data_IF_619209044641
#
_entry.id   IF_619209044641
#
_cell.length_a   1.000
_cell.length_b   1.000
_cell.length_c   1.000
_cell.angle_alpha   90.00
_cell.angle_beta   90.00
_cell.angle_gamma   90.00
#
_symmetry.space_group_name_H-M   'P 1'
#
loop_
_entity.id
_entity.type
_entity.pdbx_description
1 polymer ?
#
# COMPACT_ATOMS: atom_id res chain seq x y z
N UNK A 1 -15.18 50.42 -58.75
CA UNK A 1 -14.83 48.84 -59.61
C UNK A 1 -15.54 48.07 -58.52
N UNK A 2 -17.08 46.86 -59.06
CA UNK A 2 -17.20 46.44 -58.14
C UNK A 2 -16.88 45.12 -58.47
N UNK A 3 -16.62 44.21 -57.85
CA UNK A 3 -16.44 42.86 -58.28
C UNK A 3 -17.45 41.97 -57.57
N UNK A 4 -18.44 41.66 -58.55
CA UNK A 4 -19.13 40.70 -58.10
C UNK A 4 -18.75 39.49 -58.11
N UNK A 5 -19.11 38.66 -56.57
CA UNK A 5 -18.69 37.59 -56.41
C UNK A 5 -19.51 36.27 -57.11
N UNK A 6 -19.02 35.56 -57.91
CA UNK A 6 -19.45 34.66 -58.35
C UNK A 6 -19.98 33.27 -57.26
N UNK A 7 -21.33 32.90 -56.85
CA UNK A 7 -21.90 31.90 -55.79
C UNK A 7 -21.51 30.64 -56.89
N UNK A 8 -20.86 29.50 -56.38
CA UNK A 8 -20.88 28.16 -57.36
C UNK A 8 -21.85 27.40 -57.35
N UNK A 9 -21.85 26.67 -58.26
CA UNK A 9 -23.42 26.02 -58.15
C UNK A 9 -23.80 25.08 -57.43
N UNK A 10 -25.03 24.93 -57.12
CA UNK A 10 -25.85 23.77 -56.70
C UNK A 10 -25.78 22.64 -57.15
N UNK A 11 -24.68 21.52 -56.84
CA UNK A 11 -24.93 20.06 -57.64
C UNK A 11 -25.93 19.38 -56.61
N UNK A 12 -27.08 19.18 -56.41
CA UNK A 12 -28.11 18.57 -56.28
C UNK A 12 -28.08 17.09 -56.65
N UNK A 13 -26.79 16.09 -56.11
CA UNK A 13 -26.61 14.61 -56.19
C UNK A 13 -27.38 14.00 -55.30
N UNK A 14 -28.47 13.83 -54.58
CA UNK A 14 -28.91 12.55 -53.78
C UNK A 14 -28.43 11.48 -54.10
N UNK A 15 -27.59 10.69 -54.13
CA UNK A 15 -26.97 9.62 -54.02
C UNK A 15 -27.33 9.27 -53.01
N UNK A 16 -28.22 8.47 -53.21
CA UNK A 16 -28.03 7.34 -51.43
C UNK A 16 -26.86 6.85 -51.16
N UNK A 17 -25.98 7.38 -50.06
CA UNK A 17 -24.56 6.87 -50.06
C UNK A 17 -25.67 5.01 -49.12
N UNK A 18 -24.35 3.83 -49.55
CA UNK A 18 -24.46 2.93 -48.90
C UNK A 18 -24.56 2.86 -47.46
N UNK A 19 -25.30 2.63 -46.87
CA UNK A 19 -25.45 2.60 -44.97
C UNK A 19 -23.78 2.67 -44.41
N UNK A 20 -23.59 3.63 -43.85
CA UNK A 20 -22.34 3.83 -42.86
C UNK A 20 -22.55 2.57 -42.31
N UNK A 21 -21.45 2.00 -41.82
CA UNK A 21 -21.37 1.40 -41.07
C UNK A 21 -21.56 1.81 -39.76
N UNK A 22 -22.26 1.03 -38.93
CA UNK A 22 -22.53 2.05 -37.62
C UNK A 22 -21.45 2.44 -37.29
N UNK A 23 -21.26 3.87 -36.81
CA UNK A 23 -19.99 4.54 -36.32
C UNK A 23 -19.68 4.53 -34.81
N UNK A 24 -20.48 3.14 -33.94
CA UNK A 24 -21.12 3.05 -32.64
C UNK A 24 -20.19 1.87 -32.33
N UNK A 25 -20.01 1.16 -32.94
CA UNK A 25 -18.69 -0.09 -32.18
C UNK A 25 -17.11 0.86 -32.08
N UNK A 26 -16.65 0.67 -30.51
CA UNK A 26 -16.56 0.43 -29.85
C UNK A 26 -15.17 -0.39 -29.78
N UNK A 27 -14.07 0.71 -29.94
CA UNK A 27 -13.00 0.12 -30.26
C UNK A 27 -12.18 0.80 -28.84
N UNK A 28 -12.31 -0.40 -27.66
CA UNK A 28 -11.79 -0.16 -26.45
C UNK A 28 -10.31 -0.88 -26.44
N UNK A 29 -9.36 -0.01 -26.39
CA UNK A 29 -7.89 -0.53 -26.66
C UNK A 29 -7.34 -1.40 -25.46
N UNK A 30 -7.10 -2.62 -25.81
CA UNK A 30 -6.83 -2.82 -24.15
C UNK A 30 -5.34 -3.35 -24.36
N UNK A 31 -4.51 -2.78 -23.21
CA UNK A 31 -3.04 -3.19 -23.31
C UNK A 31 -2.88 -4.18 -22.02
N UNK A 32 -1.99 -5.27 -22.33
CA UNK A 32 -1.83 -6.74 -21.70
C UNK A 32 -0.33 -6.26 -21.28
N UNK A 33 0.18 -6.77 -20.37
CA UNK A 33 1.32 -6.65 -19.92
C UNK A 33 2.26 -8.27 -20.16
N UNK A 34 2.93 -8.12 -20.68
CA UNK A 34 4.16 -9.16 -21.14
C UNK A 34 4.20 -10.14 -20.07
N UNK A 35 3.55 -11.46 -20.14
CA UNK A 35 4.22 -12.40 -19.18
C UNK A 35 5.87 -13.01 -18.78
N UNK A 36 6.12 -12.77 -19.91
CA UNK A 36 8.02 -12.65 -19.67
C UNK A 36 8.58 -11.94 -19.21
N UNK A 37 8.27 -10.57 -19.05
CA UNK A 37 8.41 -9.54 -18.40
C UNK A 37 8.33 -9.39 -17.06
N UNK A 38 6.94 -10.25 -16.38
CA UNK A 38 6.32 -10.29 -15.18
C UNK A 38 7.16 -11.31 -14.44
N UNK A 39 7.74 -12.47 -15.29
CA UNK A 39 8.65 -13.81 -14.87
C UNK A 39 9.49 -12.98 -14.47
N UNK A 40 10.19 -12.36 -15.33
CA UNK A 40 11.85 -11.46 -15.30
C UNK A 40 12.23 -11.11 -13.95
N UNK A 41 11.26 -10.01 -13.94
CA UNK A 41 10.73 -9.25 -12.72
C UNK A 41 10.39 -10.13 -11.33
N UNK A 42 9.67 -10.89 -11.39
CA UNK A 42 9.11 -12.02 -10.03
C UNK A 42 10.90 -12.05 -9.99
N UNK A 43 11.61 -13.01 -10.93
CA UNK A 43 13.03 -13.65 -10.34
C UNK A 43 14.20 -12.56 -9.87
N UNK A 44 14.05 -11.54 -10.33
CA UNK A 44 14.64 -10.30 -9.91
C UNK A 44 14.42 -9.88 -8.77
N UNK A 45 13.23 -9.78 -8.43
CA UNK A 45 12.08 -9.54 -7.68
C UNK A 45 12.93 -10.22 -5.99
N UNK A 46 13.21 -11.56 -6.51
CA UNK A 46 13.32 -12.36 -5.13
C UNK A 46 14.58 -12.69 -4.90
N UNK A 47 15.92 -12.09 -6.21
CA UNK A 47 16.93 -11.89 -5.87
C UNK A 47 17.38 -10.88 -5.04
N UNK A 48 17.03 -9.47 -5.48
CA UNK A 48 17.36 -8.22 -4.94
C UNK A 48 16.40 -8.28 -3.50
N UNK A 49 15.18 -9.07 -2.87
CA UNK A 49 14.53 -9.57 -1.54
C UNK A 49 16.04 -10.14 -0.48
N UNK A 50 16.73 -11.27 -1.35
CA UNK A 50 18.05 -11.81 -0.55
C UNK A 50 18.92 -11.22 -0.45
N UNK A 51 19.39 -10.42 -1.46
CA UNK A 51 20.58 -9.49 -1.47
C UNK A 51 20.38 -8.59 -0.65
N UNK A 52 19.06 -8.16 0.20
CA UNK A 52 18.39 -7.12 0.81
C UNK A 52 18.67 -7.54 1.80
N UNK A 53 18.03 -9.13 2.45
CA UNK A 53 17.94 -9.67 3.10
C UNK A 53 19.31 -9.74 4.23
N UNK A 54 20.34 -10.20 3.39
CA UNK A 54 21.66 -9.69 3.44
C UNK A 54 21.98 -8.31 4.75
N UNK A 55 21.78 -7.47 3.87
CA UNK A 55 21.79 -5.75 4.31
C UNK A 55 21.05 -5.59 6.13
N UNK A 56 20.10 -5.89 5.94
CA UNK A 56 18.88 -5.95 7.16
C UNK A 56 19.09 -7.21 8.41
N UNK A 57 20.29 -8.02 7.76
CA UNK A 57 20.86 -8.87 9.39
C UNK A 57 22.14 -8.21 9.48
N UNK A 58 22.74 -7.27 8.99
CA UNK A 58 24.07 -6.43 9.11
C UNK A 58 23.69 -6.14 10.26
N UNK A 59 25.01 -4.87 11.49
CA UNK A 59 25.05 -4.42 12.46
C UNK A 59 24.58 -3.38 12.35
N UNK A 60 24.99 -2.62 10.81
CA UNK A 60 24.67 -1.29 10.56
C UNK A 60 23.47 -0.92 10.81
N UNK A 61 23.15 0.00 11.66
CA UNK A 61 21.57 0.63 12.06
C UNK A 61 21.16 1.39 10.10
N UNK A 62 21.96 2.44 9.78
CA UNK A 62 21.81 3.07 9.12
C UNK A 62 21.46 2.41 7.99
N UNK A 63 22.37 1.41 7.33
CA UNK A 63 22.31 0.44 6.29
C UNK A 63 20.89 -0.31 6.18
N UNK A 64 20.09 -0.85 7.39
CA UNK A 64 18.80 -1.16 7.84
C UNK A 64 17.87 -0.64 7.38
N UNK A 65 17.71 0.91 7.76
CA UNK A 65 16.25 1.68 7.60
C UNK A 65 16.61 1.91 6.09
N UNK A 66 17.56 2.49 5.42
CA UNK A 66 17.67 2.77 4.06
C UNK A 66 17.19 1.04 3.20
N UNK A 67 18.07 0.14 3.71
CA UNK A 67 17.60 -0.72 2.84
C UNK A 67 15.92 -1.54 3.05
N UNK A 68 15.55 -1.06 4.13
CA UNK A 68 14.11 -1.64 4.36
C UNK A 68 12.82 -0.76 3.72
N UNK A 69 13.65 0.91 3.22
CA UNK A 69 13.13 2.12 2.41
C UNK A 69 13.27 1.58 1.09
N UNK A 70 14.37 1.08 0.76
CA UNK A 70 14.23 0.19 -0.59
C UNK A 70 13.31 -0.97 -0.92
N UNK A 71 13.49 -2.14 0.03
CA UNK A 71 12.44 -3.31 0.21
C UNK A 71 11.19 -2.61 -0.39
N UNK A 72 10.60 -1.42 0.53
CA UNK A 72 9.55 -1.48 0.50
C UNK A 72 8.91 -0.89 -0.52
N UNK A 73 9.97 0.25 -1.68
CA UNK A 73 9.60 0.99 -2.64
C UNK A 73 9.62 -0.10 -3.51
N UNK A 74 10.67 -1.46 -3.65
CA UNK A 74 10.76 -2.17 -4.79
C UNK A 74 9.43 -3.31 -4.45
N UNK A 75 9.10 -3.74 -3.54
CA UNK A 75 7.57 -4.50 -3.29
C UNK A 75 6.29 -3.66 -4.00
N UNK A 76 6.23 -2.97 -3.35
CA UNK A 76 5.11 -1.92 -3.99
C UNK A 76 5.44 -1.87 -5.80
N UNK A 77 6.53 -1.77 -6.54
CA UNK A 77 6.79 -1.62 -7.71
C UNK A 77 6.37 -3.14 -8.13
N UNK A 78 7.22 -4.40 -7.61
CA UNK A 78 6.67 -5.87 -7.67
C UNK A 78 5.56 -6.09 -7.71
N UNK A 79 4.57 -5.21 -6.85
CA UNK A 79 3.11 -5.74 -6.86
C UNK A 79 2.35 -4.67 -7.58
N UNK A 80 2.58 -3.79 -8.04
CA UNK A 80 1.77 -2.88 -8.97
C UNK A 80 2.34 -3.89 -10.23
N UNK A 81 3.77 -4.06 -10.81
CA UNK A 81 3.96 -4.76 -11.93
C UNK A 81 2.60 -6.33 -12.14
N UNK A 82 2.99 -7.21 -11.14
CA UNK A 82 2.88 -8.67 -10.81
C UNK A 82 1.15 -8.60 -11.04
N UNK A 83 0.24 -7.70 -10.22
CA UNK A 83 -1.00 -7.55 -9.81
C UNK A 83 -1.48 -7.21 -11.17
N UNK A 84 -1.10 -6.66 -11.96
CA UNK A 84 -1.26 -5.91 -13.36
C UNK A 84 -2.05 -6.93 -14.21
N UNK A 85 -3.26 -7.01 -14.32
CA UNK A 85 -3.43 -8.28 -15.34
C UNK A 85 -3.19 -7.32 -16.81
N UNK A 86 -4.15 -6.84 -16.93
CA UNK A 86 -4.53 -5.78 -18.45
C UNK A 86 -5.63 -4.32 -17.90
N UNK A 87 -5.08 -3.23 -18.97
CA UNK A 87 -5.22 -1.89 -18.92
C UNK A 87 -6.29 -2.26 -19.96
N UNK A 88 -7.34 -1.59 -20.02
CA UNK A 88 -8.81 -1.09 -21.21
C UNK A 88 -9.17 0.22 -20.77
N UNK A 89 -9.02 0.76 -22.18
CA UNK A 89 -8.95 2.06 -22.34
C UNK A 89 -10.50 2.15 -23.13
N UNK A 90 -11.39 2.35 -22.32
CA UNK A 90 -12.44 2.58 -23.02
C UNK A 90 -13.01 3.93 -23.13
N UNK A 91 -14.03 4.35 -24.26
CA UNK A 91 -14.28 5.74 -24.49
C UNK A 91 -14.96 6.80 -23.29
N UNK A 92 -15.36 5.93 -22.37
CA UNK A 92 -15.94 6.60 -20.98
C UNK A 92 -15.45 6.31 -19.71
N UNK A 93 -14.46 5.54 -20.11
CA UNK A 93 -13.42 5.00 -18.75
C UNK A 93 -12.38 4.11 -18.76
N UNK A 94 -11.10 4.60 -17.98
CA UNK A 94 -10.26 3.73 -18.00
C UNK A 94 -10.07 2.34 -16.88
N UNK A 95 -9.98 1.51 -17.24
CA UNK A 95 -10.43 0.12 -16.34
C UNK A 95 -8.80 -0.01 -15.63
N UNK A 96 -8.05 -0.34 -14.74
CA UNK A 96 -7.09 -1.48 -14.62
C UNK A 96 -7.90 -2.72 -14.06
N UNK A 97 -7.24 -4.19 -14.49
CA UNK A 97 -7.35 -5.17 -13.70
C UNK A 97 -6.78 -5.89 -13.10
N UNK A 98 -6.84 -6.10 -11.62
CA UNK A 98 -5.72 -6.73 -10.85
C UNK A 98 -6.38 -7.93 -10.74
N UNK A 99 -4.76 -8.98 -10.36
CA UNK A 99 -5.71 -10.08 -10.06
C UNK A 99 -6.12 -10.46 -8.59
N UNK A 100 -5.65 -9.73 -7.81
CA UNK A 100 -6.32 -9.96 -6.37
C UNK A 100 -7.02 -8.73 -5.67
N UNK A 101 -6.66 -7.26 -6.45
CA UNK A 101 -6.89 -5.97 -5.58
C UNK A 101 -8.41 -5.51 -6.26
N UNK A 102 -8.81 -6.21 -7.07
CA UNK A 102 -10.22 -5.61 -7.89
C UNK A 102 -9.61 -5.56 -8.88
N UNK A 103 -10.59 -4.19 -9.53
CA UNK A 103 -10.68 -3.67 -10.54
C UNK A 103 -10.47 -1.59 -9.94
N UNK A 104 -9.66 -1.11 -10.61
CA UNK A 104 -9.41 0.21 -10.75
C UNK A 104 -10.32 1.25 -11.37
N UNK A 105 -11.14 2.04 -11.71
CA UNK A 105 -11.72 2.48 -12.56
C UNK A 105 -11.54 4.22 -12.59
N UNK A 106 -11.02 5.13 -13.69
CA UNK A 106 -11.20 6.08 -13.97
C UNK A 106 -12.40 6.27 -14.68
N UNK A 107 -13.48 7.34 -14.57
CA UNK A 107 -14.29 7.98 -15.41
C UNK A 107 -13.07 8.91 -16.70
N UNK A 108 -13.21 8.28 -17.83
CA UNK A 108 -12.28 9.47 -18.83
C UNK A 108 -12.12 10.77 -18.60
N UNK A 109 -13.65 11.23 -18.19
CA UNK A 109 -14.13 12.75 -17.95
C UNK A 109 -12.97 13.35 -16.87
N UNK A 110 -12.74 12.42 -16.05
CA UNK A 110 -11.82 13.05 -14.41
C UNK A 110 -10.40 12.73 -14.96
N UNK A 111 -10.23 12.23 -15.59
CA UNK A 111 -8.89 11.66 -16.14
C UNK A 111 -8.05 13.04 -16.22
N UNK A 112 -6.58 12.66 -15.44
CA UNK A 112 -5.29 13.58 -16.03
C UNK A 112 -4.66 12.70 -16.30
N UNK A 113 -4.08 13.36 -17.17
CA UNK A 113 -2.74 11.82 -18.31
C UNK A 113 -1.56 12.95 -17.99
N UNK A 114 -0.48 11.93 -17.30
CA UNK A 114 0.66 12.12 -17.06
C UNK A 114 1.80 11.15 -17.87
N UNK A 115 2.65 11.67 -18.94
CA UNK A 115 2.93 10.48 -19.70
C UNK A 115 4.96 11.15 -19.32
N UNK A 116 5.67 10.12 -19.16
CA UNK A 116 7.19 10.13 -19.07
C UNK A 116 7.77 8.75 -19.67
N UNK A 117 9.32 9.17 -19.86
CA UNK A 117 9.95 7.60 -19.97
C UNK A 117 9.51 6.41 -19.64
N UNK A 118 9.23 6.26 -18.46
CA UNK A 118 8.39 5.21 -17.40
C UNK A 118 7.61 4.92 -17.54
N UNK A 119 6.58 5.87 -17.51
CA UNK A 119 5.15 4.94 -18.17
C UNK A 119 4.23 5.57 -18.28
N UNK A 120 3.04 5.98 -18.63
CA UNK A 120 1.55 6.04 -19.32
C UNK A 120 0.61 6.54 -17.92
N UNK A 121 0.32 7.91 -16.94
CA UNK A 121 -0.05 7.22 -15.61
C UNK A 121 -1.43 8.53 -16.49
N UNK A 122 -2.75 7.94 -15.46
CA UNK A 122 -3.90 8.77 -15.35
C UNK A 122 -4.55 8.24 -13.81
N UNK A 123 -4.61 9.61 -13.71
CA UNK A 123 -4.98 10.38 -12.45
C UNK A 123 -6.41 10.87 -12.31
N UNK A 124 -7.53 10.17 -11.03
CA UNK A 124 -8.76 10.40 -11.07
C UNK A 124 -8.38 12.06 -10.70
N UNK A 125 -8.85 13.12 -11.52
CA UNK A 125 -9.13 14.28 -10.57
C UNK A 125 -8.03 15.74 -10.34
N UNK A 126 -6.94 14.57 -9.20
CA UNK A 126 -5.51 15.76 -9.61
C UNK A 126 -4.47 14.33 -9.41
N UNK A 127 -3.03 14.81 -9.64
CA UNK A 127 -1.89 14.12 -9.79
C UNK A 127 -1.61 14.02 -8.35
N UNK A 128 -2.35 14.23 -7.50
CA UNK A 128 -2.13 13.91 -5.72
C UNK A 128 -2.88 12.90 -5.48
N UNK A 129 -3.92 12.76 -6.06
CA UNK A 129 -4.76 11.33 -5.79
C UNK A 129 -3.77 10.08 -6.52
N UNK A 130 -2.93 9.66 -5.48
CA UNK A 130 -1.98 8.09 -5.78
C UNK A 130 -2.79 7.29 -5.82
N UNK A 131 -3.94 6.92 -4.91
CA UNK A 131 -4.68 5.81 -4.68
C UNK A 131 -5.83 5.38 -6.17
N UNK A 132 -5.95 6.44 -6.85
CA UNK A 132 -6.84 6.26 -7.62
C UNK A 132 -6.28 6.90 -8.79
N UNK A 133 -5.21 6.13 -9.30
CA UNK A 133 -4.30 6.17 -9.95
C UNK A 133 -4.29 5.03 -11.20
N UNK A 134 -4.64 4.77 -12.41
CA UNK A 134 -3.53 3.78 -13.25
C UNK A 134 -2.39 4.11 -13.68
N UNK A 135 -1.65 3.46 -13.96
CA UNK A 135 -0.33 3.44 -14.69
C UNK A 135 0.09 2.20 -15.62
N UNK A 136 0.17 2.30 -16.68
CA UNK A 136 0.75 1.98 -17.75
C UNK A 136 2.08 2.06 -17.74
N UNK A 137 2.88 1.27 -17.27
CA UNK A 137 4.43 0.86 -17.28
C UNK A 137 5.18 0.69 -18.93
N UNK A 138 5.94 1.82 -18.93
CA UNK A 138 6.53 1.33 -20.60
C UNK A 138 7.44 0.19 -20.74
N UNK A 139 8.04 -0.72 -19.95
CA UNK A 139 8.75 -1.73 -19.87
C UNK A 139 8.17 -2.80 -19.72
N UNK A 140 6.39 -2.80 -19.65
CA UNK A 140 6.00 -3.91 -19.48
C UNK A 140 5.14 -4.40 -20.21
N UNK A 141 5.21 -3.65 -21.75
CA UNK A 141 4.85 -3.61 -22.96
C UNK A 141 5.30 -3.11 -24.00
N UNK A 142 5.37 -3.28 -25.62
CA UNK A 142 6.17 -3.51 -26.13
C UNK A 142 5.87 -1.48 -26.67
N UNK A 143 7.15 -1.10 -27.97
CA UNK A 143 7.28 0.04 -27.83
C UNK A 143 5.81 0.86 -28.46
N UNK A 144 5.27 -0.15 -29.20
CA UNK A 144 4.30 0.10 -30.37
C UNK A 144 2.95 0.06 -29.51
N UNK A 145 2.61 -0.77 -28.70
CA UNK A 145 1.97 -0.59 -28.08
C UNK A 145 1.61 0.55 -26.93
N UNK A 146 2.96 0.81 -26.57
CA UNK A 146 2.82 2.24 -26.05
C UNK A 146 2.81 4.00 -26.82
N UNK A 147 3.00 3.33 -28.38
CA UNK A 147 2.52 4.67 -28.69
C UNK A 147 1.27 4.84 -28.99
N UNK A 148 0.69 3.21 -29.54
CA UNK A 148 -0.90 3.12 -29.76
C UNK A 148 -1.56 4.35 -28.38
N UNK A 149 -0.98 3.36 -27.41
CA UNK A 149 -1.44 3.48 -26.05
C UNK A 149 -1.82 5.16 -25.92
N UNK A 150 -0.64 5.82 -26.43
CA UNK A 150 -0.27 6.86 -26.07
C UNK A 150 -1.57 7.83 -27.28
N UNK A 151 -1.66 7.54 -28.42
CA UNK A 151 -2.33 8.19 -29.22
C UNK A 151 -3.78 7.92 -29.14
N UNK A 152 -4.18 6.62 -28.91
CA UNK A 152 -5.60 6.45 -27.92
C UNK A 152 -5.65 7.47 -27.61
N UNK A 153 -5.21 7.73 -26.01
CA UNK A 153 -5.44 8.40 -24.88
C UNK A 153 -5.75 10.15 -25.58
N UNK A 154 -4.54 10.69 -26.43
CA UNK A 154 -4.93 11.61 -26.72
C UNK A 154 -6.01 12.07 -27.94
N UNK A 155 -6.27 10.97 -28.92
CA UNK A 155 -7.42 11.09 -29.71
C UNK A 155 -8.42 11.32 -29.17
N UNK A 156 -8.82 9.84 -28.20
CA UNK A 156 -9.94 9.56 -28.10
C UNK A 156 -10.61 10.78 -26.91
N UNK A 157 -9.54 10.86 -25.64
CA UNK A 157 -9.87 12.07 -24.15
C UNK A 157 -9.64 13.02 -24.06
N UNK A 158 -9.17 13.86 -25.47
CA UNK A 158 -8.60 15.33 -26.11
C UNK A 158 -8.01 15.70 -25.03
N UNK A 159 -7.13 14.88 -24.63
CA UNK A 159 -6.21 15.67 -23.48
C UNK A 159 -5.13 16.73 -24.06
N UNK A 160 -5.48 17.97 -23.88
CA UNK A 160 -4.48 19.10 -24.03
C UNK A 160 -3.33 18.86 -23.36
N UNK A 161 -1.97 18.37 -24.10
CA UNK A 161 -0.95 18.31 -23.73
C UNK A 161 -0.03 19.73 -23.32
N UNK A 162 0.09 20.10 -22.27
CA UNK A 162 1.55 20.82 -21.39
C UNK A 162 2.94 20.01 -21.69
N UNK A 163 3.15 20.58 -22.96
CA UNK A 163 4.58 20.01 -22.70
C UNK A 163 5.46 21.13 -21.49
N UNK A 164 5.63 20.20 -20.39
CA UNK A 164 6.11 21.19 -19.46
C UNK A 164 7.67 20.62 -19.42
N UNK A 165 9.22 20.94 -20.14
CA UNK A 165 10.03 21.06 -19.89
C UNK A 165 10.86 21.44 -18.75
N UNK A 166 11.03 20.37 -17.66
CA UNK A 166 11.67 20.63 -16.47
C UNK A 166 13.33 19.94 -16.27
N UNK A 167 14.18 21.12 -16.59
CA UNK A 167 15.30 20.90 -16.62
C UNK A 167 16.36 20.33 -18.08
N UNK A 168 17.26 20.15 -17.66
CA UNK A 168 18.50 19.58 -18.40
C UNK A 168 18.30 18.28 -18.94
N UNK A 169 17.50 17.37 -18.03
CA UNK A 169 17.57 15.89 -18.64
C UNK A 169 15.68 15.68 -18.97
N UNK A 170 16.10 16.15 -20.75
CA UNK A 170 14.13 15.79 -21.56
C UNK A 170 13.08 14.98 -20.60
N UNK A 171 12.88 15.45 -19.57
CA UNK A 171 11.59 14.47 -19.06
C UNK A 171 10.19 15.78 -19.63
N UNK A 172 9.42 15.03 -20.65
CA UNK A 172 8.69 15.77 -21.28
C UNK A 172 7.87 15.62 -20.74
N UNK A 173 7.27 16.26 -19.64
CA UNK A 173 6.05 16.07 -19.06
C UNK A 173 4.92 16.21 -19.34
N UNK A 174 3.68 15.39 -20.06
CA UNK A 174 3.00 15.91 -20.53
C UNK A 174 1.72 15.66 -19.72
N UNK A 175 1.31 16.75 -19.00
CA UNK A 175 -0.15 17.14 -18.41
C UNK A 175 -1.14 17.67 -19.38
N UNK A 176 -2.08 16.80 -19.26
CA UNK A 176 -3.72 17.38 -19.75
C UNK A 176 -4.74 16.60 -18.81
N UNK A 177 -6.04 17.53 -19.03
CA UNK A 177 -7.39 17.22 -18.72
C UNK A 177 -8.25 16.78 -19.51
N UNK A 178 -8.53 15.89 -19.26
CA UNK A 178 -9.94 15.29 -20.71
C UNK A 178 -10.77 17.01 -20.85
N UNK A 179 -10.87 16.64 -22.57
CA UNK A 179 -11.93 17.88 -22.91
C UNK A 179 -13.12 18.14 -22.86
N UNK A 180 -13.93 17.67 -21.85
CA UNK A 180 -14.98 18.84 -21.52
C UNK A 180 -15.01 20.27 -20.77
N UNK A 181 -15.50 20.99 -21.41
CA UNK A 181 -15.43 22.47 -20.94
C UNK A 181 -16.69 22.02 -19.82
N UNK A 182 -17.74 21.36 -19.33
CA UNK A 182 -18.72 21.26 -18.27
C UNK A 182 -18.35 20.32 -16.90
N UNK A 183 -17.03 19.52 -16.79
CA UNK A 183 -16.57 18.33 -15.73
C UNK A 183 -15.90 18.33 -15.72
N UNK A 184 -15.19 19.40 -14.19
CA UNK A 184 -13.88 19.52 -13.38
C UNK A 184 -14.92 19.06 -12.26
N UNK A 185 -13.83 18.34 -11.40
CA UNK A 185 -14.16 18.09 -10.25
C UNK A 185 -14.35 19.16 -9.65
N UNK A 186 -15.26 19.42 -9.07
CA UNK A 186 -15.83 20.52 -8.10
C UNK A 186 -14.90 21.02 -7.26
N UNK A 187 -14.14 22.57 -7.48
CA UNK A 187 -12.97 23.12 -7.08
C UNK A 187 -12.64 22.73 -5.61
N UNK A 188 -14.25 22.77 -4.77
CA UNK A 188 -14.22 22.94 -3.06
C UNK A 188 -13.94 21.28 -2.75
N UNK A 189 -14.25 20.75 -3.75
CA UNK A 189 -14.42 19.06 -3.68
C UNK A 189 -12.93 18.79 -3.40
N UNK A 190 -12.02 18.94 -4.32
CA UNK A 190 -11.00 18.73 -4.90
C UNK A 190 -10.06 19.61 -3.25
N UNK A 191 -10.38 20.79 -3.44
CA UNK A 191 -9.32 21.58 -1.56
C UNK A 191 -9.58 21.06 -0.92
N UNK A 192 -10.80 20.33 -0.68
CA UNK A 192 -11.01 19.75 1.33
C UNK A 192 -10.50 18.24 1.12
N UNK A 193 -10.63 17.49 -0.18
CA UNK A 193 -10.14 16.02 -0.18
C UNK A 193 -8.50 16.82 0.20
N UNK A 194 -7.53 17.73 -0.62
CA UNK A 194 -5.78 17.78 -0.34
C UNK A 194 -5.88 18.12 0.56
N UNK A 195 -6.82 19.23 1.94
CA UNK A 195 -6.24 19.52 2.94
C UNK A 195 -6.33 18.41 3.59
N UNK A 196 -7.89 17.08 3.73
CA UNK A 196 -8.02 15.82 4.48
C UNK A 196 -6.39 15.11 4.29
N UNK A 197 -6.35 14.49 2.67
CA UNK A 197 -5.01 14.41 2.21
C UNK A 197 -4.00 14.64 2.91
N UNK A 198 -3.59 15.48 2.75
CA UNK A 198 -1.99 16.15 3.89
C UNK A 198 -2.35 16.30 5.16
N UNK A 199 -3.38 16.91 5.58
CA UNK A 199 -3.32 16.34 7.30
C UNK A 199 -2.89 14.70 7.61
N UNK A 200 -3.39 13.74 6.77
CA UNK A 200 -3.47 12.60 7.04
C UNK A 200 -1.51 12.33 6.67
N UNK A 201 -0.99 12.82 5.54
CA UNK A 201 0.53 12.92 5.28
C UNK A 201 1.30 13.15 6.12
N UNK A 202 0.99 14.33 6.74
CA UNK A 202 1.41 15.10 7.72
C UNK A 202 1.72 13.95 8.94
N UNK A 203 0.69 13.66 9.24
CA UNK A 203 0.46 12.55 10.96
C UNK A 203 1.28 11.43 10.73
N UNK A 204 1.19 10.69 9.17
CA UNK A 204 1.63 9.62 8.94
C UNK A 204 3.24 9.58 8.94
N UNK A 205 3.43 10.95 8.76
CA UNK A 205 5.21 11.22 8.35
C UNK A 205 5.45 11.56 10.10
N UNK A 206 4.67 12.22 10.84
CA UNK A 206 5.38 12.47 12.00
C UNK A 206 5.47 11.26 13.18
N UNK A 207 4.71 9.90 12.63
CA UNK A 207 4.25 9.09 13.04
C UNK A 207 5.45 8.05 12.93
N UNK A 208 5.59 8.15 11.63
CA UNK A 208 6.78 7.44 11.03
C UNK A 208 8.06 7.99 11.39
N UNK A 209 8.45 9.32 11.50
CA UNK A 209 9.87 10.17 12.22
C UNK A 209 9.86 9.71 13.59
N UNK A 210 8.66 9.62 14.29
CA UNK A 210 8.43 9.19 15.39
C UNK A 210 8.79 7.68 15.85
N UNK A 211 8.23 6.15 15.19
CA UNK A 211 8.70 5.37 14.76
C UNK A 211 9.99 5.35 14.90
N UNK A 212 11.06 6.23 13.83
CA UNK A 212 12.33 6.18 13.47
C UNK A 212 13.13 6.21 14.89
N UNK A 213 12.54 7.62 15.45
CA UNK A 213 13.14 8.10 16.55
C UNK A 213 13.47 7.10 17.43
N UNK A 214 12.55 6.56 17.93
CA UNK A 214 12.16 5.29 18.97
C UNK A 214 12.90 4.47 18.74
N UNK A 215 12.86 3.74 17.15
CA UNK A 215 14.12 2.83 16.50
C UNK A 215 15.42 3.03 16.91
N UNK A 216 15.66 4.46 16.80
CA UNK A 216 16.90 4.86 17.12
C UNK A 216 17.28 4.85 18.37
N UNK A 217 16.43 5.45 19.00
CA UNK A 217 17.49 5.97 20.45
C UNK A 217 17.20 4.30 21.27
N UNK A 218 16.33 3.29 20.82
CA UNK A 218 16.25 2.21 21.12
C UNK A 218 17.59 0.87 20.54
N UNK A 219 17.51 1.39 19.26
CA UNK A 219 18.51 0.36 18.73
C UNK A 219 19.84 0.77 18.93
N UNK A 220 20.45 1.98 19.11
CA UNK A 220 21.51 2.58 20.08
C UNK A 220 21.73 1.58 21.11
N UNK A 221 20.95 1.17 21.68
CA UNK A 221 20.71 0.12 22.82
C UNK A 221 20.84 -0.90 22.26
N UNK A 222 22.20 -1.98 22.32
CA UNK A 222 22.05 -3.13 21.29
C UNK A 222 21.52 -3.96 22.08
N UNK A 223 20.41 -3.90 23.22
CA UNK A 223 19.89 -4.85 23.62
C UNK A 223 18.37 -4.82 24.74
N UNK A 224 17.71 -3.74 23.92
CA UNK A 224 16.23 -3.39 24.34
C UNK A 224 15.27 -4.64 24.38
N UNK A 225 15.31 -5.37 25.21
CA UNK A 225 14.47 -6.39 25.41
C UNK A 225 13.20 -5.87 26.11
N UNK A 226 12.79 -4.43 26.23
CA UNK A 226 11.28 -4.67 25.96
C UNK A 226 11.13 -4.30 27.80
N UNK A 227 10.11 -3.36 28.03
CA UNK A 227 10.00 -2.90 29.60
C UNK A 227 9.28 -4.06 30.26
N UNK A 228 8.29 -5.38 29.40
CA UNK A 228 7.44 -6.08 30.21
C UNK A 228 7.70 -7.29 30.01
N UNK A 229 9.28 -7.94 30.02
CA UNK A 229 9.52 -9.12 30.08
C UNK A 229 8.71 -10.06 30.91
N UNK A 230 8.21 -9.70 32.01
CA UNK A 230 7.82 -10.64 32.93
C UNK A 230 5.96 -11.02 32.77
N UNK A 231 5.64 -9.99 31.53
CA UNK A 231 4.75 -9.84 31.20
C UNK A 231 4.46 -11.42 29.95
N UNK A 232 2.51 -11.81 30.00
CA UNK A 232 2.58 -12.94 29.48
C UNK A 232 2.26 -12.66 27.63
N UNK A 233 3.44 -12.75 26.93
CA UNK A 233 3.42 -11.98 25.89
C UNK A 233 2.57 -12.72 25.37
N UNK A 234 2.57 -14.19 24.84
CA UNK A 234 1.11 -14.69 23.90
C UNK A 234 -0.08 -14.48 24.30
N UNK A 235 -0.87 -13.99 25.40
CA UNK A 235 -1.92 -13.52 25.93
C UNK A 235 -1.69 -12.19 24.93
N UNK A 236 -1.33 -11.10 25.56
CA UNK A 236 -0.91 -9.56 25.29
C UNK A 236 -1.28 -9.70 23.55
N UNK A 237 0.04 -10.02 23.05
CA UNK A 237 0.15 -10.11 21.49
C UNK A 237 -1.48 -10.80 20.71
N UNK A 238 -2.00 -11.93 21.58
CA UNK A 238 -2.98 -12.22 20.98
C UNK A 238 -4.41 -11.38 21.43
N UNK A 239 -4.24 -11.02 22.51
CA UNK A 239 -5.29 -9.53 22.66
C UNK A 239 -4.91 -8.08 21.75
N UNK A 240 -3.96 -7.69 21.33
CA UNK A 240 -3.49 -6.73 20.34
C UNK A 240 -4.07 -7.48 18.95
N UNK A 241 -3.61 -8.83 18.45
CA UNK A 241 -4.19 -9.50 17.37
C UNK A 241 -5.91 -8.99 16.76
N UNK A 242 -6.61 -9.43 18.38
CA UNK A 242 -7.78 -9.33 18.64
C UNK A 242 -8.11 -8.04 18.64
N UNK A 243 -7.87 -6.98 19.03
CA UNK A 243 -7.93 -5.54 19.08
C UNK A 243 -7.92 -4.96 17.48
N UNK A 244 -7.37 -5.10 16.58
CA UNK A 244 -6.62 -5.35 15.31
C UNK A 244 -7.49 -5.96 14.44
N UNK A 245 -8.31 -6.97 14.70
CA UNK A 245 -9.32 -7.38 14.39
C UNK A 245 -10.87 -7.16 14.04
N UNK A 246 -10.72 -6.52 15.65
CA UNK A 246 -12.26 -6.02 16.12
C UNK A 246 -12.20 -4.36 14.93
N UNK A 247 -11.17 -3.89 15.23
CA UNK A 247 -10.72 -2.37 14.48
C UNK A 247 -11.15 -2.44 13.06
N UNK A 248 -10.87 -3.27 12.32
CA UNK A 248 -11.85 -3.99 11.05
C UNK A 248 -13.77 -3.46 10.91
N UNK A 249 -14.01 -3.93 12.47
CA UNK A 249 -15.61 -3.50 12.02
C UNK A 249 -15.88 -2.16 12.20
N UNK A 250 -15.83 -1.18 12.97
CA UNK A 250 -16.14 0.09 12.94
C UNK A 250 -15.60 0.88 11.53
N UNK A 251 -14.14 0.47 11.09
CA UNK A 251 -13.88 0.36 9.67
C UNK A 251 -14.70 0.20 8.61
N UNK A 252 -15.01 -1.30 8.54
CA UNK A 252 -16.58 -1.01 7.23
C UNK A 252 -17.73 -0.64 7.58
N UNK A 253 -17.83 -0.35 9.13
CA UNK A 253 -19.50 0.08 9.03
C UNK A 253 -19.23 1.64 8.63
N UNK A 254 -17.94 2.44 8.47
CA UNK A 254 -17.65 3.93 8.10
C UNK A 254 -17.63 3.86 7.13
N UNK A 255 -17.23 2.61 5.99
CA UNK A 255 -17.34 2.69 4.75
C UNK A 255 -18.15 2.18 4.00
N UNK A 256 -19.38 1.74 4.98
CA UNK A 256 -20.98 1.19 4.17
C UNK A 256 -21.61 2.64 4.50
N UNK A 257 -21.56 3.29 5.81
CA UNK A 257 -21.91 4.81 5.85
C UNK A 257 -21.99 5.29 4.78
N UNK A 258 -20.88 5.44 3.88
CA UNK A 258 -20.54 6.24 3.03
C UNK A 258 -21.40 6.46 1.89
N UNK A 259 -22.06 5.10 1.20
CA UNK A 259 -22.59 4.47 0.42
C UNK A 259 -24.34 4.85 0.72
N UNK A 260 -24.55 4.40 2.10
CA UNK A 260 -25.48 4.53 2.36
C UNK A 260 -25.84 5.89 2.62
N UNK A 261 -24.74 7.46 3.03
CA UNK A 261 -24.62 8.56 2.77
C UNK A 261 -25.27 9.27 1.38
N UNK A 262 -24.51 8.80 0.80
CA UNK A 262 -24.45 9.58 -0.43
C UNK A 262 -25.57 9.06 -1.09
N UNK A 263 -26.37 7.65 -0.98
CA UNK A 263 -27.69 6.97 -1.46
C UNK A 263 -28.48 8.22 -0.68
N UNK A 264 -28.80 7.91 0.18
CA UNK A 264 -29.82 9.29 1.30
C UNK A 264 -29.58 10.33 0.73
N UNK A 265 -28.40 10.91 0.96
CA UNK A 265 -28.43 12.49 0.29
C UNK A 265 -29.03 12.88 -0.93
N UNK A 266 -28.79 11.78 -1.82
CA UNK A 266 -29.71 11.88 -3.17
C UNK A 266 -30.86 11.90 -2.99
N UNK A 267 -31.23 11.01 -2.17
CA UNK A 267 -32.97 11.20 -2.00
C UNK A 267 -33.74 12.06 -1.17
N UNK A 268 -32.66 12.90 -0.55
CA UNK A 268 -33.36 13.60 0.95
C UNK A 268 -33.16 15.06 0.01
N UNK A 269 -31.95 15.97 -0.41
CA UNK A 269 -31.67 16.87 -1.72
C UNK A 269 -31.70 18.00 -0.45
N UNK A 270 -31.78 17.81 1.00
CA UNK A 270 -31.65 18.73 2.25
C UNK A 270 -30.52 19.58 3.14
N UNK A 271 -29.18 18.33 2.58
CA UNK A 271 -27.97 18.98 3.18
C UNK A 271 -27.01 19.91 2.09
N UNK A 272 -26.48 20.94 3.22
CA UNK A 272 -25.53 21.65 2.54
C UNK A 272 -24.40 21.35 2.28
N UNK A 273 -23.53 21.62 0.94
CA UNK A 273 -22.21 21.30 1.19
C UNK A 273 -21.27 21.07 2.44
N UNK A 274 -21.55 21.86 2.95
CA UNK A 274 -20.63 22.72 3.98
C UNK A 274 -21.21 21.00 5.16
N UNK A 275 -22.33 20.94 5.01
CA UNK A 275 -22.76 20.00 6.12
C UNK A 275 -22.12 18.55 5.70
N UNK A 276 -22.19 18.53 4.56
CA UNK A 276 -22.26 17.28 3.73
C UNK A 276 -20.24 17.03 4.20
N UNK A 277 -19.41 18.45 3.65
CA UNK A 277 -17.72 18.15 4.00
C UNK A 277 -17.51 17.80 5.31
N UNK A 278 -18.27 17.99 6.48
CA UNK A 278 -17.77 18.37 7.61
C UNK A 278 -18.17 16.49 8.01
N UNK A 279 -19.19 15.97 7.62
CA UNK A 279 -19.41 14.94 8.02
C UNK A 279 -18.41 13.92 7.08
N UNK A 280 -17.51 14.02 6.45
CA UNK A 280 -16.86 13.27 5.59
C UNK A 280 -15.18 13.62 6.08
N UNK A 281 -15.32 14.66 6.62
CA UNK A 281 -13.83 15.12 7.32
C UNK A 281 -13.63 14.19 8.48
N UNK A 282 -14.89 14.68 9.56
CA UNK A 282 -15.30 13.46 10.92
C UNK A 282 -15.01 11.94 10.49
N UNK A 283 -15.28 11.37 9.28
CA UNK A 283 -15.55 10.05 9.20
C UNK A 283 -13.44 10.01 8.75
N UNK A 284 -12.98 10.54 7.78
CA UNK A 284 -11.81 10.80 7.88
C UNK A 284 -10.83 10.80 9.01
N UNK A 285 -11.00 11.49 9.46
CA UNK A 285 -10.08 11.62 11.06
C UNK A 285 -10.58 10.15 11.87
N UNK A 286 -11.93 9.93 11.94
CA UNK A 286 -12.14 8.65 12.75
C UNK A 286 -11.36 7.45 12.07
N UNK A 287 -11.25 7.49 10.76
CA UNK A 287 -10.37 6.55 9.92
C UNK A 287 -9.26 6.01 9.96
N UNK A 288 -8.56 7.40 10.20
CA UNK A 288 -7.39 7.61 10.17
C UNK A 288 -7.05 7.66 11.98
N UNK A 289 -7.66 7.55 13.13
CA UNK A 289 -7.68 7.78 14.37
C UNK A 289 -7.70 6.18 14.61
N UNK A 290 -8.79 5.51 13.57
CA UNK A 290 -8.45 4.22 13.85
C UNK A 290 -7.25 2.91 13.00
N UNK A 291 -6.65 3.39 12.19
CA UNK A 291 -5.65 3.14 11.39
C UNK A 291 -4.50 3.06 12.26
N UNK A 292 -3.94 4.57 12.91
CA UNK A 292 -2.75 5.07 14.03
C UNK A 292 -3.55 4.37 15.06
N UNK A 293 -4.25 3.82 15.79
CA UNK A 293 -4.65 2.64 17.08
C UNK A 293 -4.01 1.89 16.82
N UNK A 294 -4.24 0.84 15.61
CA UNK A 294 -3.67 -0.28 15.27
C UNK A 294 -2.42 -0.29 14.96
N UNK A 295 -1.54 0.72 14.64
CA UNK A 295 -0.09 0.83 13.96
C UNK A 295 0.37 1.35 15.59
N UNK A 296 -0.11 1.99 16.23
CA UNK A 296 0.14 2.50 17.70
C UNK A 296 0.44 1.06 18.68
N UNK A 297 -0.75 0.31 18.36
CA UNK A 297 -0.53 -1.19 19.28
C UNK A 297 0.59 -1.72 18.83
N UNK A 298 0.91 -1.84 17.39
CA UNK A 298 2.25 -2.55 17.40
C UNK A 298 3.65 -1.76 17.70
N UNK A 299 3.29 -0.44 17.85
CA UNK A 299 4.37 0.51 18.57
C UNK A 299 4.70 -0.08 20.46
N UNK A 300 3.37 -0.13 20.74
CA UNK A 300 3.30 -0.85 22.09
C UNK A 300 4.28 -2.22 22.37
N UNK A 301 3.12 -3.00 21.55
CA UNK A 301 4.25 -4.45 21.94
C UNK A 301 5.83 -4.20 21.53
N UNK A 302 6.13 -3.55 20.61
CA UNK A 302 7.86 -3.46 20.71
C UNK A 302 8.39 -2.85 21.97
N UNK A 303 7.49 -1.61 22.33
CA UNK A 303 8.01 -1.30 23.96
C UNK A 303 7.88 -1.80 24.87
N UNK A 304 6.55 -2.95 25.07
CA UNK A 304 6.78 -3.94 26.28
C UNK A 304 7.86 -5.43 25.98
N UNK A 305 8.15 -5.38 24.67
CA UNK A 305 8.84 -6.91 23.84
C UNK A 305 9.95 -6.83 23.62
N UNK A 306 10.81 -5.55 23.00
CA UNK A 306 11.74 -5.36 22.33
C UNK A 306 11.71 -6.08 20.68
N UNK A 307 10.44 -6.73 20.32
CA UNK A 307 10.39 -7.33 19.46
C UNK A 307 9.89 -6.00 18.12
N UNK A 308 10.71 -6.26 17.44
CA UNK A 308 11.09 -4.84 16.01
C UNK A 308 9.55 -5.53 15.26
N UNK A 309 9.51 -6.82 15.07
CA UNK A 309 8.53 -7.55 14.16
C UNK A 309 6.86 -7.50 14.72
N UNK A 310 6.66 -7.04 15.51
CA UNK A 310 5.64 -6.84 16.17
C UNK A 310 5.08 -5.22 15.58
N UNK A 311 5.71 -4.64 15.60
CA UNK A 311 5.80 -3.06 15.31
C UNK A 311 5.61 -2.93 13.48
N UNK A 312 6.65 -3.60 12.59
CA UNK A 312 6.51 -3.54 11.29
C UNK A 312 5.04 -4.61 11.01
N UNK A 313 4.57 -5.02 11.28
CA UNK A 313 3.49 -6.40 11.00
C UNK A 313 1.83 -5.41 11.52
N UNK A 314 1.66 -4.86 12.71
CA UNK A 314 0.77 -3.69 12.90
C UNK A 314 0.96 -2.63 12.16
N UNK A 315 2.39 -1.96 11.76
CA UNK A 315 2.18 -1.01 10.53
C UNK A 315 1.71 -1.75 9.08
N UNK A 316 2.43 -2.85 8.64
CA UNK A 316 1.63 -3.33 7.81
C UNK A 316 -0.25 -3.10 7.51
N UNK A 317 -0.28 -3.59 8.65
CA UNK A 317 -1.74 -3.71 8.97
C UNK A 317 -2.66 -2.55 8.62
N UNK A 318 -2.09 -1.31 9.20
CA UNK A 318 -2.68 -0.09 9.65
C UNK A 318 -2.70 0.59 7.90
N UNK A 319 -1.42 -0.06 7.16
CA UNK A 319 -0.76 0.15 5.48
C UNK A 319 -2.82 -0.06 4.69
N UNK A 320 -2.68 -1.31 4.85
CA UNK A 320 -3.63 -2.32 4.59
C UNK A 320 -4.90 -1.66 4.97
N UNK A 321 -5.54 -1.23 5.94
CA UNK A 321 -6.76 -0.49 6.14
C UNK A 321 -6.61 0.48 5.97
N UNK A 322 -5.43 1.63 5.44
CA UNK A 322 -5.36 2.77 4.54
C UNK A 322 -6.07 2.22 3.81
N UNK A 323 -4.86 1.65 2.82
CA UNK A 323 -5.52 1.31 1.43
C UNK A 323 -6.84 0.88 0.78
N UNK A 324 -7.69 0.54 1.97
CA UNK A 324 -8.95 -0.03 1.92
C UNK A 324 -10.21 0.82 2.04
N UNK A 325 -9.79 1.09 3.50
CA UNK A 325 -10.91 2.52 4.54
C UNK A 325 -10.81 3.72 4.31
N UNK A 326 -9.67 4.10 3.88
CA UNK A 326 -9.36 5.47 4.28
C UNK A 326 -10.35 6.08 2.77
N UNK A 327 -11.14 6.98 2.79
CA UNK A 327 -12.10 7.68 1.57
C UNK A 327 -11.19 7.97 0.34
N UNK A 328 -11.68 8.00 -0.69
CA UNK A 328 -11.19 8.07 -1.83
C UNK A 328 -11.66 9.23 -2.32
N UNK A 329 -10.69 10.53 -3.48
CA UNK A 329 -11.60 11.27 -4.29
C UNK A 329 -12.92 10.37 -4.78
N UNK A 330 -13.28 10.12 -5.25
CA UNK A 330 -14.53 9.32 -5.98
C UNK A 330 -15.60 9.70 -4.60
N UNK A 331 -15.57 9.34 -3.47
CA UNK A 331 -16.26 9.55 -2.13
C UNK A 331 -16.55 10.77 -2.01
N UNK A 332 -15.51 11.44 -2.05
CA UNK A 332 -15.53 12.77 -1.77
C UNK A 332 -16.49 13.70 -2.62
N UNK A 333 -16.77 13.65 -4.27
CA UNK A 333 -17.07 13.75 -5.40
C UNK A 333 -18.99 13.19 -5.03
N UNK A 334 -18.87 12.13 -5.27
CA UNK A 334 -20.33 11.14 -4.98
C UNK A 334 -21.10 12.15 -3.94
N UNK A 335 -20.35 12.45 -2.70
CA UNK A 335 -21.31 13.58 -1.64
C UNK A 335 -21.41 14.84 -2.46
N UNK A 336 -20.11 15.41 -3.19
CA UNK A 336 -20.18 16.70 -3.76
C UNK A 336 -21.96 16.84 -5.07
N UNK A 337 -21.81 15.85 -6.00
CA UNK A 337 -22.87 15.56 -6.84
C UNK A 337 -24.11 14.99 -6.56
N UNK A 338 -24.31 14.69 -5.14
CA UNK A 338 -25.46 14.97 -4.87
C UNK A 338 -26.49 16.01 -4.97
N UNK A 339 -27.03 16.24 -6.26
CA UNK A 339 -28.12 17.75 -6.74
C UNK A 339 -29.20 17.14 -6.11
N UNK A 340 -29.88 17.83 -5.61
CA UNK A 340 -31.61 18.03 -5.26
C UNK A 340 -32.13 17.63 -6.48
N UNK A 341 -32.75 16.32 -6.45
CA UNK A 341 -33.37 15.92 -7.79
C UNK A 341 -34.71 17.25 -7.83
N UNK A 342 -34.57 17.95 -8.99
CA UNK A 342 -35.35 18.64 -9.41
C UNK A 342 -35.47 19.38 -10.80
N UNK A 343 -35.35 17.97 -11.71
CA UNK A 343 -35.45 18.16 -13.12
C UNK A 343 -35.52 16.50 -13.80
N UNK A 344 -36.90 16.90 -13.69
CA UNK A 344 -37.70 14.90 -14.07
C UNK A 344 -37.23 15.37 -15.22
N UNK A 345 -36.82 15.79 -16.09
CA UNK A 345 -37.10 15.40 -17.60
C UNK A 345 -35.69 15.41 -18.57
N UNK A 346 -34.71 14.36 -17.76
CA UNK A 346 -33.50 13.69 -19.04
C UNK A 346 -33.17 12.89 -18.38
N UNK A 347 -32.83 11.64 -18.69
CA UNK A 347 -32.65 10.44 -18.86
C UNK A 347 -31.22 10.28 -18.08
N UNK A 348 -30.65 10.17 -17.19
CA UNK A 348 -29.58 10.17 -16.34
C UNK A 348 -28.63 8.96 -17.46
N UNK A 349 -27.51 9.66 -18.22
CA UNK A 349 -27.13 9.05 -19.24
C UNK A 349 -25.61 8.71 -18.96
N UNK A 350 -25.42 7.96 -17.24
CA UNK A 350 -23.88 8.02 -17.37
C UNK A 350 -24.30 7.47 -15.67
N UNK A 351 -24.66 6.03 -15.23
CA UNK A 351 -24.95 5.34 -14.01
C UNK A 351 -23.35 5.96 -13.72
N UNK A 352 -23.09 6.69 -12.27
CA UNK A 352 -21.73 7.15 -11.92
C UNK A 352 -21.43 5.28 -11.28
N UNK A 353 -20.44 5.12 -11.90
CA UNK A 353 -19.42 3.85 -11.61
C UNK A 353 -19.66 3.02 -10.67
N UNK A 354 -20.34 1.97 -9.96
CA UNK A 354 -20.12 1.48 -9.29
C UNK A 354 -19.13 1.49 -8.17
N UNK A 355 -18.76 1.52 -6.91
CA UNK A 355 -17.65 1.31 -6.17
C UNK A 355 -16.91 0.53 -6.78
N UNK A 356 -16.07 -0.08 -6.74
CA UNK A 356 -14.77 -1.40 -6.93
C UNK A 356 -15.37 -1.95 -5.79
N UNK A 357 -15.53 -2.97 -6.12
CA UNK A 357 -16.36 -4.23 -5.23
C UNK A 357 -15.69 -4.40 -4.07
N UNK A 358 -16.46 -5.22 -3.14
CA UNK A 358 -15.80 -5.86 -1.92
C UNK A 358 -14.00 -6.11 -1.87
N UNK A 359 -13.13 -5.42 -1.68
CA UNK A 359 -11.68 -5.78 -0.85
C UNK A 359 -11.68 -7.25 0.00
N UNK A 360 -11.08 -8.03 -0.30
CA UNK A 360 -10.74 -9.19 0.18
C UNK A 360 -9.69 -8.33 1.81
N UNK A 361 -9.51 -7.47 1.90
CA UNK A 361 -8.47 -6.55 2.57
C UNK A 361 -8.68 -7.89 4.87
N UNK A 362 -10.32 -7.91 4.79
CA UNK A 362 -9.96 -8.94 5.75
C UNK A 362 -8.96 -10.45 5.74
N UNK A 363 -9.36 -11.14 4.71
CA UNK A 363 -8.33 -12.25 3.97
C UNK A 363 -7.11 -11.46 4.26
N UNK A 364 -6.61 -10.91 3.70
CA UNK A 364 -5.00 -10.32 3.75
C UNK A 364 -4.53 -10.43 5.52
N UNK A 365 -5.30 -9.22 5.98
CA UNK A 365 -4.85 -8.62 7.44
C UNK A 365 -4.84 -9.94 8.19
N UNK A 366 -6.02 -11.32 8.10
CA UNK A 366 -5.54 -12.45 8.91
C UNK A 366 -4.26 -13.28 7.99
N UNK A 367 -4.41 -13.19 6.89
CA UNK A 367 -3.61 -13.90 6.32
C UNK A 367 -1.41 -13.56 7.46
N UNK A 368 -1.90 -12.18 7.25
CA UNK A 368 -0.28 -11.41 7.82
C UNK A 368 -0.35 -11.59 9.42
N UNK A 369 -1.42 -11.33 10.09
CA UNK A 369 -1.67 -11.59 11.69
C UNK A 369 -1.67 -13.38 11.67
N UNK A 370 -1.62 -14.31 10.92
CA UNK A 370 -1.67 -15.42 11.13
C UNK A 370 -0.18 -15.97 10.89
N UNK A 371 0.31 -15.05 10.09
CA UNK A 371 1.59 -15.35 9.63
C UNK A 371 2.40 -15.32 10.92
N UNK A 372 2.48 -13.62 11.66
CA UNK A 372 2.65 -13.36 12.89
C UNK A 372 2.68 -14.23 14.13
N UNK A 373 1.54 -14.99 13.57
CA UNK A 373 1.56 -15.96 15.10
C UNK A 373 2.77 -17.28 15.12
N UNK A 374 2.28 -17.13 13.65
CA UNK A 374 3.27 -18.57 13.40
C UNK A 374 4.61 -18.43 13.48
N UNK A 375 4.85 -17.30 13.18
CA UNK A 375 6.53 -16.67 13.06
C UNK A 375 7.30 -16.18 14.34
N UNK A 376 6.52 -15.36 15.05
CA UNK A 376 6.52 -15.33 16.37
C UNK A 376 6.70 -16.40 17.38
N UNK A 377 6.92 -17.98 16.76
CA UNK A 377 7.28 -18.76 17.77
C UNK A 377 8.69 -19.08 17.75
N UNK A 378 9.49 -18.31 17.79
CA UNK A 378 10.79 -18.91 19.28
C UNK A 378 12.08 -18.20 18.57
N UNK A 379 12.80 -17.12 19.00
CA UNK A 379 14.03 -17.07 19.00
C UNK A 379 14.57 -16.70 20.72
N UNK A 380 14.18 -17.28 21.42
CA UNK A 380 15.04 -16.91 22.70
C UNK A 380 16.76 -17.32 22.56
N UNK A 381 17.64 -16.27 22.91
CA UNK A 381 18.74 -16.23 23.76
C UNK A 381 19.22 -16.53 24.16
N UNK A 382 19.26 -17.76 24.59
CA UNK A 382 20.23 -18.33 25.96
C UNK A 382 21.78 -18.41 26.12
N UNK A 383 22.40 -18.02 27.14
CA UNK A 383 23.74 -18.25 27.85
C UNK A 383 23.84 -19.91 27.50
N UNK A 384 25.17 -19.91 26.78
CA UNK A 384 25.95 -21.09 26.30
C UNK A 384 26.63 -21.44 27.45
N UNK A 385 26.93 -22.53 28.30
CA UNK A 385 27.81 -22.47 29.14
C UNK A 385 28.63 -24.07 28.67
N UNK A 386 29.78 -24.24 28.66
CA UNK A 386 30.74 -25.96 28.37
C UNK A 386 30.41 -26.53 29.55
N UNK A 387 30.16 -25.97 30.35
CA UNK A 387 29.36 -27.09 31.79
C UNK A 387 28.13 -27.33 32.22
N UNK A 388 28.10 -28.37 32.87
CA UNK A 388 26.26 -28.15 33.92
C UNK A 388 26.94 -27.19 34.81
N UNK A 389 28.24 -27.49 35.93
CA UNK A 389 28.55 -26.75 36.69
C UNK A 389 28.88 -25.31 36.45
N UNK A 390 29.24 -24.74 35.10
CA UNK A 390 29.61 -23.34 35.26
C UNK A 390 28.11 -22.68 34.85
N UNK A 391 27.16 -23.26 34.26
CA UNK A 391 25.81 -22.82 34.74
C UNK A 391 25.29 -22.66 36.01
N UNK A 392 25.64 -24.04 36.87
CA UNK A 392 24.74 -23.70 37.99
C UNK A 392 25.04 -22.54 39.12
N UNK A 393 27.26 -22.57 38.75
CA UNK A 393 27.76 -21.99 39.58
C UNK A 393 26.91 -20.11 39.37
N UNK A 394 26.81 -20.08 38.09
CA UNK A 394 26.28 -18.58 37.65
C UNK A 394 24.81 -18.51 38.06
N UNK A 395 24.04 -19.29 37.80
CA UNK A 395 22.25 -19.06 38.08
C UNK A 395 21.78 -20.31 39.20
N UNK A 396 22.68 -21.36 39.97
CA UNK A 396 22.13 -21.80 41.11
C UNK A 396 21.06 -22.92 41.13
N UNK A 397 20.34 -23.01 39.89
CA UNK A 397 19.54 -23.72 39.48
C UNK A 397 19.45 -24.66 38.59
N UNK A 398 19.34 -26.00 38.70
CA UNK A 398 19.44 -27.44 38.00
C UNK A 398 17.80 -26.90 36.94
N UNK A 399 16.82 -26.16 36.84
CA UNK A 399 15.87 -26.32 36.07
C UNK A 399 15.97 -25.17 34.57
N UNK A 400 17.13 -24.50 35.27
CA UNK A 400 17.69 -23.59 34.48
C UNK A 400 18.63 -23.96 33.87
N UNK A 401 19.67 -24.23 33.49
CA UNK A 401 20.76 -25.49 32.93
C UNK A 401 19.94 -26.71 32.47
N UNK A 402 20.04 -26.60 30.78
CA UNK A 402 19.39 -27.73 30.16
C UNK A 402 20.25 -28.21 28.88
N UNK A 403 20.26 -29.69 28.91
CA UNK A 403 21.02 -29.95 27.77
C UNK A 403 20.38 -29.90 26.52
N UNK A 404 21.19 -29.23 25.24
CA UNK A 404 20.60 -29.49 24.05
C UNK A 404 19.78 -30.78 23.88
N UNK A 405 18.63 -30.56 23.07
CA UNK A 405 17.86 -31.84 22.29
C UNK A 405 18.36 -32.74 21.86
N UNK A 406 18.74 -33.97 21.90
CA UNK A 406 19.19 -34.72 21.02
C UNK A 406 18.77 -34.78 19.47
N UNK A 407 19.49 -33.77 18.83
CA UNK A 407 19.28 -33.67 17.18
C UNK A 407 19.68 -32.00 16.67
N UNK A 408 19.96 -30.90 18.28
CA UNK A 408 20.69 -29.75 17.58
C UNK A 408 21.70 -30.14 16.84
N UNK A 409 22.09 -29.54 15.51
CA UNK A 409 22.89 -30.01 14.86
C UNK A 409 24.01 -29.20 14.76
N UNK A 410 23.96 -27.99 15.85
CA UNK A 410 24.88 -26.90 16.29
C UNK A 410 26.16 -27.48 17.11
N UNK A 411 25.28 -28.18 18.60
CA UNK A 411 26.27 -28.30 19.73
C UNK A 411 26.13 -30.17 19.85
N UNK A 412 27.39 -30.41 19.63
CA UNK A 412 27.54 -31.75 19.74
C UNK A 412 27.46 -32.12 21.60
N UNK A 413 27.47 -33.15 22.26
CA UNK A 413 26.53 -33.40 24.06
C UNK A 413 27.70 -32.91 24.32
N UNK A 414 27.46 -32.21 25.60
CA UNK A 414 28.95 -31.43 26.48
C UNK A 414 28.18 -29.83 26.51
N UNK A 415 27.15 -29.14 25.63
CA UNK A 415 26.97 -27.46 26.26
C UNK A 415 26.02 -27.80 26.85
N UNK A 416 25.76 -26.50 27.63
CA UNK A 416 24.06 -26.60 28.53
C UNK A 416 23.71 -25.07 28.05
N UNK A 417 22.57 -24.72 28.01
CA UNK A 417 21.93 -24.21 27.50
C UNK A 417 21.20 -23.21 28.87
N UNK A 418 21.58 -21.86 29.44
CA UNK A 418 21.42 -21.13 30.63
C UNK A 418 19.95 -20.55 30.14
N UNK A 419 19.59 -19.71 31.57
CA UNK A 419 18.25 -19.28 31.27
C UNK A 419 18.61 -17.98 30.32
N UNK A 420 16.77 -17.61 29.81
CA UNK A 420 16.93 -16.68 29.29
C UNK A 420 17.71 -15.51 29.24
N UNK A 421 18.32 -14.40 27.90
CA UNK A 421 19.09 -13.20 28.17
C UNK A 421 17.58 -12.11 28.61
N UNK A 422 17.90 -11.38 29.34
CA UNK A 422 16.77 -10.54 29.91
C UNK A 422 16.26 -11.25 31.34
N UNK A 423 16.28 -12.20 31.90
CA UNK A 423 16.35 -12.65 33.43
C UNK A 423 17.06 -11.57 34.37
N UNK A 424 16.57 -10.78 34.88
CA UNK A 424 17.15 -10.28 36.12
C UNK A 424 18.35 -11.24 36.95
N UNK A 425 19.45 -10.83 36.94
CA UNK A 425 20.54 -11.63 37.30
C UNK A 425 22.46 -11.62 36.46
N UNK A 426 23.02 -10.76 37.27
CA UNK A 426 24.65 -10.60 36.77
C UNK A 426 24.93 -11.96 36.66
N UNK A 427 24.65 -12.82 36.05
CA UNK A 427 25.30 -14.56 36.31
C UNK A 427 25.61 -15.27 34.78
N UNK A 428 26.15 -14.36 33.92
CA UNK A 428 26.46 -14.45 32.94
C UNK A 428 28.03 -14.81 32.50
N UNK A 429 29.61 -14.80 33.89
CA UNK A 429 30.44 -14.58 33.75
C UNK A 429 31.34 -15.66 33.07
N UNK A 430 30.41 -16.64 33.34
CA UNK A 430 31.27 -18.04 32.29
C UNK A 430 30.43 -18.72 31.59
N UNK A 431 29.80 -17.54 30.88
CA UNK A 431 29.03 -18.32 29.55
C UNK A 431 29.90 -18.18 28.61
N UNK A 432 30.38 -19.60 28.10
CA UNK A 432 30.84 -19.35 26.48
C UNK A 432 30.50 -18.41 25.29
N UNK A 433 28.87 -18.04 25.35
CA UNK A 433 28.73 -16.94 24.23
C UNK A 433 27.12 -16.69 24.54
N UNK A 434 26.45 -16.64 23.65
CA UNK A 434 24.40 -16.45 23.37
C UNK A 434 24.16 -16.80 22.35
N UNK A 435 23.48 -17.59 22.52
CA UNK A 435 22.77 -18.70 21.28
C UNK A 435 21.88 -18.27 21.41
N UNK A 436 20.80 -18.18 19.90
CA UNK A 436 19.90 -17.96 19.23
C UNK A 436 19.32 -19.41 19.14
N UNK A 437 18.38 -19.84 19.87
CA UNK A 437 17.74 -21.03 19.74
C UNK A 437 16.28 -21.30 19.43
N UNK A 438 15.96 -21.08 17.78
CA UNK A 438 15.35 -20.91 17.34
C UNK A 438 14.52 -21.92 17.18
N UNK A 439 13.22 -22.10 17.72
CA UNK A 439 11.98 -23.01 18.16
C UNK A 439 10.88 -23.22 16.91
N UNK A 440 11.65 -23.81 15.74
CA UNK A 440 10.76 -24.06 14.92
C UNK A 440 9.67 -22.67 13.89
N UNK A 441 10.01 -22.61 13.06
CA UNK A 441 9.09 -21.77 12.36
C UNK A 441 9.65 -20.97 11.26
N UNK A 442 8.96 -21.06 10.16
CA UNK A 442 9.57 -20.84 8.72
C UNK A 442 10.35 -19.94 8.69
N UNK A 443 11.78 -19.83 8.98
CA UNK A 443 12.65 -19.25 8.35
C UNK A 443 14.30 -19.41 8.83
N UNK A 444 14.47 -20.71 8.97
CA UNK A 444 16.03 -21.40 9.27
C UNK A 444 17.11 -20.84 8.37
N UNK A 445 16.97 -20.14 7.28
CA UNK A 445 17.43 -19.88 6.07
C UNK A 445 18.61 -18.82 6.48
N UNK A 446 18.90 -17.99 7.21
CA UNK A 446 19.21 -16.67 7.05
C UNK A 446 20.96 -17.08 8.41
N UNK A 447 20.59 -17.51 9.17
CA UNK A 447 21.30 -17.73 10.18
C UNK A 447 23.01 -18.35 10.31
N UNK A 448 23.69 -17.49 9.15
CA UNK A 448 25.07 -18.06 9.51
C UNK A 448 25.40 -16.44 9.63
N UNK A 449 26.83 -16.87 10.96
CA UNK A 449 27.89 -15.95 11.05
C UNK A 449 27.92 -16.02 13.23
N UNK A 450 28.21 -17.20 14.01
CA UNK A 450 29.13 -17.46 14.93
C UNK A 450 30.10 -16.56 14.96
N UNK A 451 31.06 -15.30 15.07
CA UNK A 451 32.23 -15.13 15.26
C UNK A 451 32.90 -15.62 16.57
N UNK A 452 33.64 -16.22 16.29
CA UNK A 452 34.54 -16.11 17.75
C UNK A 452 35.61 -15.99 17.23
N UNK A 453 35.77 -14.79 18.16
CA UNK A 453 36.71 -14.06 18.63
C UNK A 453 37.07 -14.77 19.64
N UNK A 454 38.27 -15.49 19.48
CA UNK A 454 39.65 -15.45 20.93
C UNK A 454 40.25 -14.31 20.92
#
# INVERSE_FOLDING_TARGET
MNKQLQQPPDSRDSGSLPPQPDRSQANTLTVTYNGFMKAVLAIGGMIALTVLSFFVTGEEFVLHVTAVGGVVALLLYLVECLTTVNISLEPDRIVKRRLFFGETVIPAQRAILVADQYGIRFYHGCTTNRRERVTILLQMISRDEAEEALEYARKRYRFQLREERTGEDETVTLEGGGAGKERKVNVLTLEQFGKAHDTYRSAAACMAANAVIVALTVGLADSFDGFGQTLPVAWIRGAAIVLAVLAYLPLSRLNQADTAAATSAAKTGRRTWSERAKVLENRTLATMLLIGGVELIGFILFLLFGNLLDFYLFLAVGACYYVDFYPRLSAWERLSEAKPERSVEAPAKTPLAPLPSKRRSLQVSLVLMGALAASSYGESRQYLYKSKKDCLDDWGSDQDCREPSQGSVHYRSGYYYGPRYGGSGRGGMRSVGTVSVSRGGFGSLGGFHASFGG
#
